data_IF_149100328033
#
_entry.id   IF_149100328033
#
_cell.length_a   1.000
_cell.length_b   1.000
_cell.length_c   1.000
_cell.angle_alpha   90.00
_cell.angle_beta   90.00
_cell.angle_gamma   90.00
#
_symmetry.space_group_name_H-M   'P 1'
#
loop_
_entity.id
_entity.type
_entity.pdbx_description
1 polymer ?
#
# COMPACT_ATOMS: atom_id res chain seq x y z
N UNK A 1 -17.36 -1.99 -33.28
CA UNK A 1 -16.16 -1.40 -32.25
C UNK A 1 -17.33 0.01 -32.03
N UNK A 2 -17.60 -0.09 -30.11
CA UNK A 2 -18.35 1.15 -29.89
C UNK A 2 -17.31 2.03 -29.10
N UNK A 3 -17.06 3.26 -29.83
CA UNK A 3 -16.82 4.15 -28.84
C UNK A 3 -17.41 4.40 -27.17
N UNK A 4 -17.15 4.54 -26.34
CA UNK A 4 -17.73 4.86 -25.42
C UNK A 4 -17.23 6.39 -25.02
N UNK A 5 -18.08 7.36 -24.81
CA UNK A 5 -17.24 8.54 -24.34
C UNK A 5 -18.02 8.93 -23.65
N UNK A 6 -17.14 8.96 -22.24
CA UNK A 6 -17.65 9.58 -20.63
C UNK A 6 -17.61 10.92 -20.48
N UNK A 7 -18.85 11.16 -20.23
CA UNK A 7 -19.80 12.56 -19.94
C UNK A 7 -18.90 12.90 -18.35
N UNK A 8 -18.24 13.32 -18.67
CA UNK A 8 -17.62 14.14 -16.78
C UNK A 8 -16.23 13.67 -16.24
N UNK A 9 -15.15 13.83 -17.10
CA UNK A 9 -14.26 14.06 -16.32
C UNK A 9 -13.90 15.73 -16.19
N UNK A 10 -14.59 15.50 -14.79
CA UNK A 10 -14.08 16.89 -14.08
C UNK A 10 -12.59 16.78 -13.91
N UNK A 11 -11.85 17.87 -15.20
CA UNK A 11 -10.77 17.92 -14.55
C UNK A 11 -10.81 18.80 -13.02
N UNK A 12 -10.39 18.38 -12.01
CA UNK A 12 -10.10 18.72 -10.59
C UNK A 12 -8.87 19.60 -11.06
N UNK A 13 -8.92 20.97 -11.26
CA UNK A 13 -8.02 22.35 -11.56
C UNK A 13 -7.05 22.20 -10.07
N UNK A 14 -5.96 21.13 -10.24
CA UNK A 14 -4.98 21.25 -8.96
C UNK A 14 -4.47 22.44 -8.95
N UNK A 15 -4.82 23.02 -7.92
CA UNK A 15 -3.96 24.64 -7.93
C UNK A 15 -2.67 24.30 -7.69
N UNK A 16 -1.77 25.22 -8.84
CA UNK A 16 -0.63 24.70 -9.87
C UNK A 16 0.75 24.83 -8.05
N UNK A 17 0.29 25.10 -6.85
CA UNK A 17 0.96 25.12 -5.32
C UNK A 17 0.88 23.93 -4.87
N UNK A 18 -0.11 23.07 -4.74
CA UNK A 18 0.18 21.45 -4.68
C UNK A 18 0.72 20.89 -5.53
N UNK A 19 0.64 21.13 -6.57
CA UNK A 19 1.55 20.07 -7.61
C UNK A 19 2.92 20.52 -7.47
N UNK A 20 3.46 21.53 -7.40
CA UNK A 20 4.80 21.60 -6.66
C UNK A 20 5.11 21.46 -5.21
N UNK A 21 4.34 20.95 -4.81
CA UNK A 21 4.45 20.70 -3.12
C UNK A 21 4.54 19.52 -3.07
N UNK A 22 3.44 18.34 -3.79
CA UNK A 22 3.75 17.01 -3.88
C UNK A 22 5.01 16.85 -4.57
N UNK A 23 5.49 17.47 -5.62
CA UNK A 23 6.42 17.30 -6.03
C UNK A 23 8.12 17.23 -5.42
N UNK A 24 7.98 18.17 -4.91
CA UNK A 24 8.89 18.90 -4.00
C UNK A 24 8.92 17.68 -2.87
N UNK A 25 7.78 17.45 -2.39
CA UNK A 25 8.13 16.27 -1.34
C UNK A 25 8.58 14.71 -1.79
N UNK A 26 7.70 14.44 -3.10
CA UNK A 26 8.87 13.47 -3.95
C UNK A 26 9.93 13.18 -3.57
N UNK A 27 10.86 14.86 -4.33
CA UNK A 27 12.03 14.92 -4.69
C UNK A 27 12.72 14.85 -3.11
N UNK A 28 11.97 15.18 -1.89
CA UNK A 28 12.71 15.02 -0.70
C UNK A 28 12.62 13.98 -0.10
N UNK A 29 11.81 13.00 -0.40
CA UNK A 29 11.89 11.48 0.03
C UNK A 29 12.39 10.85 -0.83
N UNK A 30 13.10 11.04 -1.79
CA UNK A 30 13.99 10.11 -2.72
C UNK A 30 14.86 11.00 -2.30
N UNK A 31 15.51 12.07 -2.00
CA UNK A 31 17.06 12.30 -1.45
C UNK A 31 17.44 11.88 -0.21
N UNK A 32 16.24 11.66 0.86
CA UNK A 32 16.34 10.93 1.94
C UNK A 32 16.74 8.95 2.12
N UNK A 33 16.14 9.02 0.91
CA UNK A 33 16.56 7.06 0.59
C UNK A 33 18.21 7.00 0.38
N UNK A 34 18.79 8.11 -0.05
CA UNK A 34 19.93 8.11 -0.53
C UNK A 34 21.23 8.80 0.53
N UNK A 35 20.98 9.37 1.68
CA UNK A 35 21.99 10.03 2.71
C UNK A 35 21.40 9.75 3.62
N UNK A 36 21.86 8.91 4.26
CA UNK A 36 22.04 8.35 6.08
C UNK A 36 22.16 9.94 6.65
N UNK A 37 21.99 10.69 6.15
CA UNK A 37 22.30 11.49 7.35
C UNK A 37 21.60 12.86 7.15
N UNK A 38 20.12 12.74 7.50
CA UNK A 38 19.37 13.24 8.27
C UNK A 38 19.26 15.00 8.31
N UNK A 39 20.14 15.44 9.20
CA UNK A 39 20.41 16.52 9.41
C UNK A 39 21.13 18.27 9.15
N UNK A 40 21.97 17.51 8.18
CA UNK A 40 22.72 18.74 6.90
C UNK A 40 22.43 18.93 6.51
N UNK A 41 22.92 20.47 6.32
CA UNK A 41 22.73 21.02 5.29
C UNK A 41 23.02 21.03 3.96
N UNK A 42 23.70 19.97 3.85
CA UNK A 42 24.02 19.26 2.51
C UNK A 42 23.03 18.79 1.86
N UNK A 43 22.03 18.15 2.67
CA UNK A 43 21.05 17.35 2.20
C UNK A 43 19.88 18.49 1.21
N UNK A 44 19.86 19.54 2.37
CA UNK A 44 18.79 20.66 1.14
C UNK A 44 19.44 21.17 0.11
N UNK A 45 21.09 21.60 0.47
CA UNK A 45 21.87 21.91 -0.98
C UNK A 45 21.54 21.92 -1.99
N UNK A 46 21.21 20.86 -2.94
CA UNK A 46 20.73 20.24 -4.50
C UNK A 46 19.00 20.77 -4.27
N UNK A 47 18.36 20.66 -3.11
CA UNK A 47 17.34 20.79 -3.72
C UNK A 47 16.66 22.23 -3.64
N UNK A 48 17.33 23.27 -2.81
CA UNK A 48 17.21 24.59 -2.82
C UNK A 48 17.91 25.17 -3.89
N UNK A 49 18.89 24.64 -4.26
CA UNK A 49 19.88 24.57 -5.54
C UNK A 49 19.02 24.32 -6.98
N UNK A 50 17.73 23.53 -7.00
CA UNK A 50 16.98 23.01 -7.96
C UNK A 50 15.55 24.33 -7.85
N UNK A 51 15.02 24.63 -6.54
CA UNK A 51 14.05 25.52 -6.65
C UNK A 51 14.14 27.33 -6.56
N UNK A 52 15.31 27.65 -6.50
CA UNK A 52 15.86 28.89 -7.11
C UNK A 52 15.80 28.80 -8.69
N UNK A 53 16.25 27.75 -9.48
CA UNK A 53 16.18 28.09 -10.77
C UNK A 53 15.19 28.03 -11.20
N UNK A 54 13.80 27.47 -10.50
CA UNK A 54 12.94 27.16 -10.94
C UNK A 54 11.83 28.98 -10.83
N UNK A 55 12.14 29.66 -10.09
CA UNK A 55 11.88 30.77 -9.41
C UNK A 55 11.11 31.09 -7.80
N UNK A 56 10.79 29.64 -7.71
CA UNK A 56 10.35 29.29 -5.73
C UNK A 56 11.44 29.87 -5.19
N UNK A 57 10.61 30.56 -4.16
CA UNK A 57 10.94 30.27 -2.44
C UNK A 57 11.11 29.51 -1.63
N UNK A 58 12.29 29.05 -1.40
CA UNK A 58 12.16 27.93 -0.80
C UNK A 58 12.35 28.06 0.55
N UNK A 59 11.59 28.27 2.12
CA UNK A 59 11.13 27.91 3.33
C UNK A 59 11.71 27.15 3.92
N UNK A 60 12.73 26.63 4.36
CA UNK A 60 13.11 25.31 5.04
C UNK A 60 12.36 24.92 6.32
N UNK A 61 11.87 25.77 7.06
CA UNK A 61 11.44 25.82 7.75
C UNK A 61 9.46 25.16 7.89
N UNK A 62 9.64 25.60 6.56
CA UNK A 62 7.73 25.14 6.29
C UNK A 62 8.01 23.75 5.84
N UNK A 63 8.99 23.60 5.01
CA UNK A 63 9.09 22.02 4.81
C UNK A 63 9.57 21.03 5.30
N UNK A 64 10.40 21.71 6.39
CA UNK A 64 10.53 20.69 7.53
C UNK A 64 9.68 20.46 8.84
N UNK A 65 8.63 21.41 9.07
CA UNK A 65 7.33 21.06 9.50
C UNK A 65 6.04 20.00 8.64
N UNK A 66 6.54 20.24 7.26
CA UNK A 66 5.44 19.00 6.58
C UNK A 66 6.04 17.87 7.19
N UNK A 67 7.35 17.59 6.36
CA UNK A 67 7.93 16.72 6.85
C UNK A 67 7.93 15.52 8.42
N UNK A 68 8.30 16.82 9.37
CA UNK A 68 7.79 16.49 10.57
C UNK A 68 6.25 16.27 10.90
N UNK A 69 5.40 16.41 10.48
CA UNK A 69 4.05 16.20 9.85
C UNK A 69 3.75 15.09 9.53
N UNK A 70 4.03 14.68 8.32
CA UNK A 70 4.63 13.24 8.06
C UNK A 70 5.21 12.29 9.02
N UNK A 71 5.96 12.51 9.48
CA UNK A 71 6.54 11.69 10.40
C UNK A 71 5.64 11.36 11.76
N UNK A 72 4.79 12.53 12.06
CA UNK A 72 4.04 12.28 12.74
C UNK A 72 2.59 11.27 12.56
N UNK A 73 2.18 11.81 10.69
CA UNK A 73 0.85 10.70 10.57
C UNK A 73 1.79 9.67 9.81
N UNK A 74 3.13 9.51 10.12
CA UNK A 74 3.50 8.12 9.30
C UNK A 74 3.20 6.89 10.32
N UNK A 75 1.68 6.35 9.28
CA UNK A 75 1.03 4.98 9.80
C UNK A 75 1.82 4.54 9.96
N UNK A 76 2.05 3.93 11.42
CA UNK A 76 2.94 2.76 11.79
C UNK A 76 2.31 0.96 10.99
N UNK A 77 2.89 0.71 9.79
CA UNK A 77 2.75 -0.08 8.95
C UNK A 77 3.08 -1.42 9.85
N UNK A 78 2.40 -2.43 10.23
CA UNK A 78 2.31 -3.39 11.52
C UNK A 78 2.12 -4.53 10.56
N UNK A 79 3.14 -5.70 10.31
CA UNK A 79 2.78 -7.29 9.68
C UNK A 79 2.45 -8.47 10.50
N UNK A 80 0.98 -8.56 10.38
CA UNK A 80 0.61 -9.91 10.97
C UNK A 80 0.91 -11.16 10.56
N UNK A 81 1.48 -11.20 11.77
CA UNK A 81 2.30 -13.28 11.42
C UNK A 81 1.27 -13.57 11.94
N UNK A 82 0.69 -14.69 11.16
CA UNK A 82 -0.40 -15.53 11.07
C UNK A 82 0.12 -16.65 10.20
N UNK A 83 0.26 -17.87 11.14
CA UNK A 83 0.55 -19.10 10.45
C UNK A 83 -0.19 -20.32 10.72
N UNK A 84 -1.35 -20.88 9.99
CA UNK A 84 -1.76 -22.14 9.63
C UNK A 84 -1.11 -23.60 10.01
N UNK A 85 -1.71 -23.59 11.00
CA UNK A 85 -1.30 -25.33 11.83
C UNK A 85 -2.31 -26.19 11.07
N UNK A 86 -1.53 -27.80 10.97
CA UNK A 86 -2.05 -28.76 10.19
C UNK A 86 -3.91 -28.89 10.56
N UNK A 87 -4.29 -28.55 12.02
CA UNK A 87 -5.72 -28.35 12.23
C UNK A 87 -6.60 -27.40 11.80
N UNK A 88 -6.38 -26.36 10.73
CA UNK A 88 -6.84 -25.04 10.35
C UNK A 88 -7.23 -26.26 8.71
N UNK A 89 -6.65 -27.29 8.22
CA UNK A 89 -6.77 -27.78 7.11
C UNK A 89 -8.59 -28.14 6.53
N UNK A 90 -9.31 -28.62 8.18
CA UNK A 90 -10.94 -28.82 7.63
C UNK A 90 -11.28 -27.61 7.77
N UNK A 91 -11.29 -26.52 8.40
CA UNK A 91 -11.90 -24.91 8.23
C UNK A 91 -11.15 -24.53 7.00
N UNK A 92 -10.31 -24.85 6.50
CA UNK A 92 -9.76 -23.97 4.92
C UNK A 92 -10.58 -24.29 3.77
N UNK A 93 -10.86 -26.03 4.24
CA UNK A 93 -11.61 -26.73 3.28
C UNK A 93 -13.01 -25.71 3.04
N UNK A 94 -13.46 -25.79 4.27
CA UNK A 94 -14.81 -25.64 4.54
C UNK A 94 -15.21 -24.04 4.05
N UNK A 95 -14.17 -23.23 4.55
CA UNK A 95 -14.29 -21.83 3.84
C UNK A 95 -14.30 -21.92 2.45
N UNK A 96 -13.48 -22.62 1.48
CA UNK A 96 -13.52 -22.49 -0.07
C UNK A 96 -14.88 -23.05 -0.19
N UNK A 97 -15.32 -24.17 0.60
CA UNK A 97 -16.92 -25.14 0.27
C UNK A 97 -17.68 -23.57 0.14
N UNK A 98 -17.32 -22.28 1.10
CA UNK A 98 -18.35 -21.52 1.30
C UNK A 98 -18.70 -20.00 -0.08
N UNK A 99 -17.14 -20.83 -0.48
CA UNK A 99 -17.16 -19.76 -2.03
C UNK A 99 -17.17 -20.83 -3.38
N UNK A 100 -18.17 -21.38 -3.37
CA UNK A 100 -18.42 -22.82 -4.63
C UNK A 100 -16.62 -23.66 -5.06
N UNK A 101 -16.18 -23.63 -4.09
CA UNK A 101 -15.12 -24.08 -4.03
C UNK A 101 -14.02 -23.09 -4.97
N UNK A 102 -14.34 -21.62 -5.19
CA UNK A 102 -13.62 -21.32 -6.48
C UNK A 102 -12.75 -20.43 -6.18
N UNK A 103 -11.33 -20.11 -6.13
CA UNK A 103 -10.76 -19.10 -5.26
C UNK A 103 -10.93 -17.88 -6.02
N UNK A 104 -11.25 -17.57 -7.24
CA UNK A 104 -11.21 -16.40 -7.83
C UNK A 104 -12.16 -15.10 -7.27
N UNK A 105 -13.49 -16.71 -6.12
CA UNK A 105 -14.68 -15.65 -5.44
C UNK A 105 -14.01 -15.18 -4.16
N UNK A 106 -12.86 -16.04 -3.58
CA UNK A 106 -12.44 -15.45 -2.69
C UNK A 106 -11.73 -13.81 -2.45
N UNK A 107 -11.03 -14.02 -3.92
CA UNK A 107 -10.33 -12.77 -4.61
C UNK A 107 -11.39 -11.69 -4.51
N UNK A 108 -12.02 -11.78 -5.57
CA UNK A 108 -13.53 -11.10 -5.32
C UNK A 108 -14.00 -10.46 -3.85
N UNK A 109 -14.26 -11.44 -3.02
CA UNK A 109 -14.52 -10.83 -1.55
C UNK A 109 -13.49 -9.87 -1.10
N UNK A 110 -12.35 -9.95 -1.05
CA UNK A 110 -11.03 -9.48 -0.43
C UNK A 110 -11.52 -8.05 -1.53
N UNK A 111 -11.17 -8.02 -2.29
CA UNK A 111 -11.41 -6.42 -3.02
C UNK A 111 -12.41 -5.91 -3.07
N UNK A 112 -13.89 -6.54 -2.20
CA UNK A 112 -14.92 -6.01 -2.37
C UNK A 112 -15.41 -5.45 -0.44
N UNK A 113 -14.33 -6.27 -0.01
CA UNK A 113 -13.90 -5.36 1.25
C UNK A 113 -13.15 -4.13 1.21
N UNK A 114 -12.50 -3.81 0.38
CA UNK A 114 -11.90 -2.60 0.07
C UNK A 114 -10.37 -3.03 0.69
N UNK A 115 -9.95 -3.65 0.93
CA UNK A 115 -8.85 -4.02 0.88
C UNK A 115 -7.45 -3.96 -0.39
N UNK A 116 -6.24 -3.41 -0.43
CA UNK A 116 -5.28 -3.30 -1.16
C UNK A 116 -4.57 -5.02 -1.24
N UNK A 117 -4.72 -5.19 -2.57
CA UNK A 117 -3.67 -6.86 -3.14
C UNK A 117 -2.80 -6.78 -3.67
N UNK A 118 -1.74 -6.97 -3.16
CA UNK A 118 -0.53 -7.08 -3.50
C UNK A 118 0.10 -8.75 -3.61
N UNK A 119 0.44 -9.09 -5.17
CA UNK A 119 0.92 -10.65 -5.42
C UNK A 119 2.19 -10.78 -5.91
N UNK A 120 2.82 -11.44 -5.62
CA UNK A 120 4.25 -11.43 -6.19
C UNK A 120 4.64 -13.17 -6.77
N UNK A 121 5.84 -13.36 -6.95
CA UNK A 121 6.31 -14.43 -7.38
C UNK A 121 7.89 -14.37 -6.96
N UNK A 122 8.68 -15.08 -6.00
CA UNK A 122 9.58 -15.35 -5.67
C UNK A 122 10.44 -16.40 -5.97
N UNK A 123 11.40 -16.53 -6.61
CA UNK A 123 11.93 -17.64 -7.77
C UNK A 123 12.41 -18.41 -6.55
N UNK A 124 13.51 -17.41 -5.83
CA UNK A 124 14.39 -18.32 -4.86
C UNK A 124 13.54 -19.35 -3.98
N UNK A 125 12.18 -18.86 -3.64
CA UNK A 125 11.61 -19.68 -2.50
C UNK A 125 10.48 -19.95 -3.74
N UNK A 126 10.29 -20.20 -4.71
CA UNK A 126 9.51 -20.81 -5.82
C UNK A 126 7.88 -20.76 -5.33
N UNK A 127 7.83 -19.64 -4.69
CA UNK A 127 6.38 -19.69 -4.13
C UNK A 127 5.51 -18.26 -4.46
N UNK A 128 4.82 -18.25 -4.23
CA UNK A 128 3.89 -16.90 -4.60
C UNK A 128 3.81 -16.33 -3.28
N UNK A 129 3.85 -15.24 -2.88
CA UNK A 129 3.26 -14.00 -1.55
C UNK A 129 2.14 -13.03 -2.20
N UNK A 130 0.83 -13.51 -1.24
CA UNK A 130 -0.20 -12.90 -1.50
C UNK A 130 0.02 -11.86 -0.69
N UNK A 131 -0.31 -10.34 -0.50
CA UNK A 131 -0.03 -9.50 0.66
C UNK A 131 -1.64 -8.59 0.65
N UNK A 132 -2.49 -8.94 1.73
CA UNK A 132 -3.37 -8.05 1.70
C UNK A 132 -3.35 -7.23 2.72
N UNK A 133 -3.14 -5.65 2.40
CA UNK A 133 -3.04 -4.37 3.43
C UNK A 133 -5.17 -3.85 3.34
N UNK A 134 -4.89 -3.22 4.77
CA UNK A 134 -6.00 -2.56 4.86
C UNK A 134 -5.64 -1.06 4.56
N UNK A 135 -6.10 -0.39 3.86
CA UNK A 135 -6.60 0.89 3.35
C UNK A 135 -7.34 1.70 4.49
N UNK A 136 -7.21 3.31 3.70
CA UNK A 136 -8.46 4.22 4.23
C UNK A 136 -9.89 3.95 4.42
N UNK A 137 -10.14 3.18 3.25
CA UNK A 137 -11.52 2.37 3.46
C UNK A 137 -11.66 1.65 4.25
N UNK A 138 -10.97 0.63 4.64
CA UNK A 138 -10.91 0.06 5.62
C UNK A 138 -10.92 0.46 6.92
N UNK A 139 -10.28 1.13 7.18
CA UNK A 139 -10.51 2.42 8.79
C UNK A 139 -10.08 1.24 9.77
N UNK A 140 -10.27 0.41 10.45
CA UNK A 140 -9.73 -0.31 11.36
C UNK A 140 -8.49 -1.05 11.39
N UNK A 141 -8.34 -1.37 9.82
CA UNK A 141 -7.47 -2.15 9.45
C UNK A 141 -6.23 -1.41 8.76
N UNK A 142 -6.51 0.01 9.02
CA UNK A 142 -5.74 0.88 7.95
C UNK A 142 -3.52 0.93 8.41
N UNK A 143 -3.56 0.48 8.27
CA UNK A 143 -1.65 0.39 8.51
C UNK A 143 -1.51 -1.11 8.73
N UNK A 144 -2.51 -2.01 8.64
CA UNK A 144 -2.01 -3.52 8.85
C UNK A 144 -1.94 -3.80 7.49
N UNK A 145 -1.26 -5.37 7.39
CA UNK A 145 -1.03 -6.39 6.35
C UNK A 145 -0.25 -7.50 6.80
N UNK A 146 -1.07 -8.34 5.93
CA UNK A 146 -1.42 -9.62 6.17
C UNK A 146 -0.12 -10.57 4.70
N UNK A 147 0.19 -11.05 4.77
CA UNK A 147 0.82 -12.44 3.77
C UNK A 147 0.41 -13.64 4.09
N UNK A 148 0.33 -14.47 2.92
CA UNK A 148 0.50 -15.76 2.59
C UNK A 148 1.15 -16.31 1.63
N UNK A 149 1.44 -17.63 1.81
CA UNK A 149 2.87 -17.86 1.03
C UNK A 149 2.83 -19.37 0.28
N UNK A 150 2.54 -19.27 -0.96
CA UNK A 150 2.52 -21.39 -1.36
C UNK A 150 2.94 -20.98 -2.84
N UNK A 151 3.88 -22.43 -3.59
CA UNK A 151 3.89 -22.52 -4.35
C UNK A 151 2.82 -22.67 -5.52
N UNK A 152 1.46 -22.69 -5.21
CA UNK A 152 0.17 -22.58 -5.54
C UNK A 152 -0.37 -21.15 -5.78
N UNK A 153 -0.81 -20.26 -6.69
CA UNK A 153 -0.98 -18.71 -7.09
C UNK A 153 -2.36 -18.76 -6.16
N UNK A 154 -3.29 -19.73 -6.21
CA UNK A 154 -5.00 -19.74 -5.65
C UNK A 154 -4.83 -20.00 -4.64
N UNK A 155 -3.99 -21.17 -4.21
CA UNK A 155 -3.85 -21.47 -2.81
C UNK A 155 -3.22 -20.47 -1.81
N UNK A 156 -2.33 -19.49 -2.42
CA UNK A 156 -2.13 -18.50 -1.56
C UNK A 156 -3.36 -17.60 -1.45
N UNK A 157 -3.65 -16.91 -2.61
CA UNK A 157 -5.07 -16.22 -1.83
C UNK A 157 -6.19 -16.93 -1.15
N UNK A 158 -6.60 -17.75 -1.36
CA UNK A 158 -7.38 -18.38 -0.32
C UNK A 158 -7.25 -18.20 0.75
N UNK A 159 -5.54 -18.70 1.11
CA UNK A 159 -5.31 -18.86 2.53
C UNK A 159 -5.36 -17.42 2.90
N UNK A 160 -5.09 -16.31 1.81
CA UNK A 160 -4.55 -14.90 2.59
C UNK A 160 -6.54 -14.64 2.86
N UNK A 161 -7.65 -14.98 2.23
CA UNK A 161 -9.01 -15.02 2.46
C UNK A 161 -9.56 -15.50 4.03
N UNK A 162 -8.48 -17.05 4.07
CA UNK A 162 -9.21 -17.36 5.37
C UNK A 162 -8.57 -16.81 6.35
N UNK A 163 -7.02 -15.95 6.45
CA UNK A 163 -6.57 -15.61 7.58
C UNK A 163 -7.52 -14.26 7.90
N UNK A 164 -8.11 -13.85 6.91
CA UNK A 164 -8.61 -12.49 6.74
C UNK A 164 -10.02 -12.40 7.49
N UNK A 165 -10.82 -13.12 6.68
CA UNK A 165 -12.22 -13.73 6.74
C UNK A 165 -12.63 -14.44 8.68
N UNK A 166 -11.90 -15.02 8.54
CA UNK A 166 -11.91 -16.03 9.41
C UNK A 166 -11.22 -16.37 10.81
N UNK A 167 -9.99 -15.89 10.33
CA UNK A 167 -9.01 -15.95 11.92
C UNK A 167 -8.56 -14.34 12.26
N UNK A 168 -9.33 -13.36 11.05
CA UNK A 168 -9.69 -12.10 11.52
C UNK A 168 -10.73 -11.88 11.94
N UNK A 169 -11.67 -12.39 11.76
CA UNK A 169 -13.14 -12.14 11.34
C UNK A 169 -13.23 -10.87 10.50
N UNK A 170 -12.58 -10.76 9.54
CA UNK A 170 -12.97 -9.71 8.73
C UNK A 170 -12.57 -8.51 9.14
N UNK A 171 -11.94 -8.32 10.07
CA UNK A 171 -11.34 -6.44 10.46
C UNK A 171 -10.44 -6.36 10.54
#
# INVERSE_FOLDING_TARGET
MIYYESPNLHYIRHNPSTAIDDYLLFLLKRTRRRTDTESGWEFWRPIIGQMKRWGFDFDPAKYKTMLDYERKNDMKWEFATIRLVETDKVPLQEFLHTHDNDPENVLQELLSAGLKISISYIDDQTAFVVTISGTERTKRNQGWSLSSWSDDFWEAVTMAGYKHFVLCDGK
#
